data_IF_377409039023
#
_entry.id   IF_377409039023
#
_cell.length_a   1.000
_cell.length_b   1.000
_cell.length_c   1.000
_cell.angle_alpha   90.00
_cell.angle_beta   90.00
_cell.angle_gamma   90.00
#
_symmetry.space_group_name_H-M   'P 1'
#
loop_
_entity.id
_entity.type
_entity.pdbx_description
1 polymer ?
#
# COMPACT_ATOMS: atom_id res chain seq x y z
N UNK A 1 3.52 -5.00 31.80
CA UNK A 1 2.23 -4.84 31.57
C UNK A 1 1.14 -5.41 30.57
N UNK A 2 1.61 -4.52 29.27
CA UNK A 2 1.77 -4.94 27.95
C UNK A 2 1.78 -6.35 27.69
N UNK A 3 2.91 -7.03 28.09
CA UNK A 3 3.63 -7.71 27.19
C UNK A 3 2.81 -9.22 27.85
N UNK A 4 2.19 -9.03 28.94
CA UNK A 4 1.84 -9.91 29.49
C UNK A 4 0.27 -10.05 29.41
N UNK A 5 -0.61 -9.03 28.48
CA UNK A 5 -1.87 -9.50 28.00
C UNK A 5 -1.80 -9.93 26.78
N UNK A 6 -0.82 -9.84 26.12
CA UNK A 6 -0.63 -10.87 24.95
C UNK A 6 -0.68 -12.06 25.12
N UNK A 7 0.48 -12.48 26.03
CA UNK A 7 0.99 -13.44 26.29
C UNK A 7 -0.59 -14.48 27.35
N UNK A 8 -0.89 -13.70 27.95
CA UNK A 8 -2.25 -14.06 28.78
C UNK A 8 -3.36 -14.82 27.85
N UNK A 9 -3.58 -13.83 26.56
CA UNK A 9 -4.81 -14.42 25.44
C UNK A 9 -4.16 -15.66 24.65
N UNK A 10 -2.45 -15.90 25.03
CA UNK A 10 -2.52 -16.65 23.51
C UNK A 10 -2.42 -17.71 24.58
N UNK A 11 -2.70 -18.31 25.79
CA UNK A 11 -2.13 -19.29 27.05
C UNK A 11 -3.39 -19.89 27.24
N UNK A 12 -4.51 -19.69 26.52
CA UNK A 12 -5.65 -20.98 26.81
C UNK A 12 -6.54 -21.38 25.77
N UNK A 13 -5.89 -22.13 25.24
CA UNK A 13 -6.71 -23.09 24.34
C UNK A 13 -5.47 -24.39 24.09
N UNK A 14 -6.11 -25.41 24.15
CA UNK A 14 -5.27 -26.72 23.51
C UNK A 14 -5.80 -27.06 22.21
N UNK A 15 -5.54 -26.53 21.04
CA UNK A 15 -6.48 -27.31 19.85
C UNK A 15 -4.59 -27.60 19.01
N UNK A 16 -4.76 -28.68 18.89
CA UNK A 16 -4.37 -29.56 17.67
C UNK A 16 -3.19 -28.92 16.67
N UNK A 17 -2.18 -29.17 16.80
CA UNK A 17 -1.46 -29.03 15.60
C UNK A 17 -1.66 -30.02 14.13
N UNK A 18 -2.01 -28.68 13.38
CA UNK A 18 -2.22 -29.02 11.35
C UNK A 18 -1.21 -29.07 11.22
N UNK A 19 -0.19 -30.19 10.77
CA UNK A 19 0.67 -29.92 9.87
C UNK A 19 0.38 -29.37 8.56
N UNK A 20 0.58 -28.25 7.63
CA UNK A 20 0.23 -27.91 6.92
C UNK A 20 1.32 -28.64 5.66
N UNK A 21 1.08 -28.84 4.64
CA UNK A 21 1.65 -29.61 3.42
C UNK A 21 2.54 -28.66 2.82
N UNK A 22 3.46 -28.64 2.44
CA UNK A 22 4.68 -27.55 1.46
C UNK A 22 3.78 -28.56 0.21
N UNK A 23 3.05 -26.54 -0.19
CA UNK A 23 2.04 -27.21 -1.94
C UNK A 23 3.28 -26.31 -2.85
N UNK A 24 3.73 -26.56 -3.70
CA UNK A 24 4.38 -26.46 -4.83
C UNK A 24 3.73 -24.98 -5.87
N UNK A 25 4.05 -24.10 -6.02
CA UNK A 25 3.84 -23.35 -7.15
C UNK A 25 3.19 -24.08 -8.56
N UNK A 26 1.27 -23.73 -8.46
CA UNK A 26 1.17 -23.27 -9.66
C UNK A 26 1.39 -22.39 -10.82
N UNK A 27 1.86 -22.88 -11.81
CA UNK A 27 2.56 -21.59 -13.17
C UNK A 27 0.69 -21.55 -13.48
N UNK A 28 0.54 -20.34 -13.89
CA UNK A 28 -0.38 -20.20 -14.78
C UNK A 28 0.31 -19.65 -15.59
N UNK A 29 0.91 -19.81 -16.88
CA UNK A 29 1.56 -19.18 -17.65
C UNK A 29 0.35 -18.18 -18.89
N UNK A 30 0.44 -16.70 -18.46
CA UNK A 30 -0.75 -16.10 -19.37
C UNK A 30 0.50 -15.31 -20.46
N UNK A 31 0.51 -16.13 -21.45
CA UNK A 31 1.18 -15.80 -22.88
C UNK A 31 0.34 -14.60 -23.07
N UNK A 32 1.32 -13.08 -22.78
CA UNK A 32 0.67 -12.02 -23.20
C UNK A 32 1.41 -11.50 -24.90
N UNK A 33 1.19 -12.23 -25.65
CA UNK A 33 2.07 -11.72 -27.07
C UNK A 33 1.54 -9.79 -27.27
N UNK A 34 2.38 -9.10 -26.40
CA UNK A 34 2.19 -8.06 -27.48
C UNK A 34 3.12 -7.74 -28.45
N UNK A 35 2.66 -7.62 -29.71
CA UNK A 35 3.26 -7.18 -30.97
C UNK A 35 2.66 -5.73 -30.58
N UNK A 36 3.72 -4.55 -29.95
CA UNK A 36 2.67 -3.58 -30.18
C UNK A 36 3.93 -2.28 -31.50
N UNK A 37 3.51 -2.95 -32.67
CA UNK A 37 4.26 -1.61 -33.85
C UNK A 37 3.00 -0.72 -33.78
N UNK A 38 3.00 0.19 -32.76
CA UNK A 38 2.51 1.43 -32.60
C UNK A 38 3.24 2.45 -33.69
N UNK A 39 2.28 2.85 -34.50
CA UNK A 39 2.20 3.98 -35.33
C UNK A 39 1.97 4.78 -34.58
N UNK A 40 2.77 5.89 -34.08
CA UNK A 40 2.33 7.36 -33.71
C UNK A 40 1.68 7.97 -34.81
N UNK A 41 0.32 8.11 -34.50
CA UNK A 41 -0.63 9.31 -35.43
C UNK A 41 -0.86 10.24 -34.32
N UNK A 42 -0.30 11.59 -34.86
CA UNK A 42 -0.36 12.71 -34.30
C UNK A 42 -1.89 13.36 -33.24
N UNK A 43 -2.21 13.01 -32.11
CA UNK A 43 -3.29 13.18 -31.48
C UNK A 43 -2.16 13.87 -30.02
N UNK A 44 -1.27 15.37 -30.06
CA UNK A 44 -1.00 15.49 -28.98
C UNK A 44 -0.59 17.22 -29.32
N UNK A 45 -1.65 18.22 -28.69
CA UNK A 45 -1.73 19.76 -28.18
C UNK A 45 -2.61 19.76 -27.42
N UNK A 46 -3.38 19.57 -26.59
CA UNK A 46 -4.57 19.75 -25.73
C UNK A 46 -4.57 19.16 -24.61
N UNK A 47 -3.26 17.78 -24.17
CA UNK A 47 -3.20 17.54 -22.94
C UNK A 47 -2.02 17.79 -21.80
N UNK A 48 -1.20 17.95 -22.22
CA UNK A 48 -0.55 18.92 -21.46
C UNK A 48 -0.79 19.77 -21.06
N UNK A 49 -1.72 21.29 -21.06
CA UNK A 49 -1.89 22.51 -20.80
C UNK A 49 -3.31 22.32 -19.69
N UNK A 50 -3.82 21.18 -20.39
CA UNK A 50 -5.50 21.09 -18.91
C UNK A 50 -4.49 20.17 -17.64
N UNK A 51 -3.70 19.24 -17.60
CA UNK A 51 -2.73 18.86 -16.93
C UNK A 51 -2.36 19.93 -15.61
N UNK A 52 -1.81 21.12 -16.26
CA UNK A 52 -1.95 22.62 -15.46
C UNK A 52 -2.76 23.13 -14.74
N UNK A 53 -3.90 23.05 -15.64
CA UNK A 53 -4.84 23.51 -15.07
C UNK A 53 -5.88 23.39 -13.91
N UNK A 54 -5.34 23.22 -12.51
CA UNK A 54 -6.49 23.61 -11.52
C UNK A 54 -7.73 23.01 -11.65
N UNK A 55 -7.96 22.13 -10.52
CA UNK A 55 -9.14 21.70 -9.41
C UNK A 55 -8.83 20.59 -8.41
N UNK A 56 -8.66 19.61 -8.94
CA UNK A 56 -8.75 18.24 -8.29
C UNK A 56 -7.23 17.65 -7.63
N UNK A 57 -6.17 18.30 -7.90
CA UNK A 57 -4.87 17.87 -7.52
C UNK A 57 -4.51 17.90 -6.16
N UNK A 58 -5.41 18.95 -5.48
CA UNK A 58 -4.88 18.99 -4.08
C UNK A 58 -5.29 17.70 -2.95
N UNK A 59 -6.72 16.99 -4.11
CA UNK A 59 -7.02 15.45 -2.65
C UNK A 59 -6.00 14.60 -2.81
N UNK A 60 -4.73 14.52 -3.57
CA UNK A 60 -3.45 13.51 -4.04
C UNK A 60 -2.12 13.85 -2.63
N UNK A 61 -2.33 15.06 -2.63
CA UNK A 61 -1.22 15.28 -1.45
C UNK A 61 -1.41 15.37 -0.12
N UNK A 62 -3.14 15.19 0.46
CA UNK A 62 -3.61 14.71 1.65
C UNK A 62 -3.73 13.12 1.84
N UNK A 63 -3.90 12.32 0.58
CA UNK A 63 -3.68 10.75 0.34
C UNK A 63 -2.23 10.23 0.70
N UNK A 64 -1.18 11.81 0.95
CA UNK A 64 0.21 10.68 1.29
C UNK A 64 0.99 10.77 2.32
N UNK A 65 0.21 11.39 3.24
CA UNK A 65 0.83 11.55 4.76
C UNK A 65 0.98 9.90 5.20
N UNK A 66 1.99 9.52 5.69
CA UNK A 66 2.38 8.44 6.36
C UNK A 66 1.72 8.24 7.85
N UNK A 67 1.35 9.64 8.34
CA UNK A 67 0.73 9.39 9.73
C UNK A 67 -0.45 9.11 9.47
N UNK A 68 -1.47 8.74 8.64
CA UNK A 68 -2.47 9.03 8.40
C UNK A 68 -2.49 7.43 7.33
N UNK A 69 -1.67 7.02 7.13
CA UNK A 69 -1.53 5.51 6.47
C UNK A 69 -1.57 4.88 7.61
N UNK A 70 -0.39 5.26 8.93
CA UNK A 70 -0.25 4.48 9.66
C UNK A 70 -1.52 4.53 10.88
N UNK A 71 -2.32 5.48 11.16
CA UNK A 71 -3.77 5.28 11.81
C UNK A 71 -4.75 4.14 10.77
N UNK A 72 -4.73 4.53 9.84
CA UNK A 72 -5.51 3.76 8.72
C UNK A 72 -5.11 2.08 8.85
N UNK A 73 -3.57 1.54 8.64
CA UNK A 73 -3.24 0.59 9.09
C UNK A 73 -3.48 0.05 10.76
N UNK A 74 -3.38 1.22 11.61
CA UNK A 74 -4.06 0.59 13.17
C UNK A 74 -5.03 -0.05 13.13
N UNK A 75 -5.96 0.63 12.48
CA UNK A 75 -7.46 0.34 12.64
C UNK A 75 -7.85 -0.91 12.61
N UNK A 76 -7.57 -1.50 10.98
CA UNK A 76 -7.30 -2.04 9.72
C UNK A 76 -6.81 -3.27 11.07
N UNK A 77 -5.97 -3.27 11.78
CA UNK A 77 -4.75 -4.48 12.48
C UNK A 77 -5.58 -4.41 13.67
N UNK A 78 -6.24 -3.52 14.35
CA UNK A 78 -6.86 -3.58 15.21
C UNK A 78 -8.73 -4.58 15.23
N UNK A 79 -9.07 -4.33 14.33
CA UNK A 79 -10.45 -4.45 13.61
C UNK A 79 -10.03 -6.29 13.29
N UNK A 80 -9.06 -6.41 12.65
CA UNK A 80 -8.03 -7.65 12.22
C UNK A 80 -8.41 -8.66 13.96
N UNK A 81 -7.69 -8.14 14.63
CA UNK A 81 -7.84 -8.68 16.22
C UNK A 81 -9.23 -9.20 16.67
N UNK A 82 -9.93 -7.70 16.50
CA UNK A 82 -11.50 -7.99 16.87
C UNK A 82 -12.11 -9.02 16.29
N UNK A 83 -12.10 -9.33 14.96
CA UNK A 83 -12.58 -10.14 14.02
C UNK A 83 -12.35 -11.53 14.22
N UNK A 84 -10.78 -12.05 14.88
CA UNK A 84 -10.46 -12.87 15.39
C UNK A 84 -10.93 -13.33 16.51
N UNK A 85 -11.08 -12.29 17.61
CA UNK A 85 -12.12 -12.63 18.63
C UNK A 85 -13.49 -12.79 18.66
N UNK A 86 -13.69 -13.09 17.54
CA UNK A 86 -15.12 -13.08 17.29
C UNK A 86 -16.13 -11.57 17.62
N UNK A 87 -15.58 -11.06 17.44
CA UNK A 87 -16.31 -9.44 18.13
C UNK A 87 -16.40 -9.29 16.67
N UNK A 88 -17.88 -9.41 16.15
CA UNK A 88 -17.91 -8.81 14.95
C UNK A 88 -18.91 -7.37 14.96
N UNK A 89 -19.51 -7.38 15.70
CA UNK A 89 -20.05 -5.99 16.08
C UNK A 89 -19.49 -5.13 16.26
N UNK A 90 -18.45 -5.30 16.99
CA UNK A 90 -17.50 -3.76 17.45
C UNK A 90 -16.99 -3.41 15.85
N UNK A 91 -16.48 -4.47 15.37
CA UNK A 91 -15.93 -4.27 13.94
C UNK A 91 -16.85 -4.21 12.84
N UNK A 92 -18.41 -3.91 12.89
CA UNK A 92 -18.78 -3.25 12.51
C UNK A 92 -19.41 -2.17 12.21
N UNK A 93 -19.46 -1.73 13.52
CA UNK A 93 -19.62 -0.43 14.35
C UNK A 93 -18.49 0.60 14.23
N UNK A 94 -17.51 0.13 14.02
CA UNK A 94 -16.08 1.01 13.65
C UNK A 94 -16.03 0.98 11.79
N UNK A 95 -16.22 -0.17 11.84
CA UNK A 95 -16.84 -0.06 9.81
C UNK A 95 -17.62 1.73 9.07
N UNK A 96 -18.73 0.96 10.13
CA UNK A 96 -19.36 2.85 9.77
C UNK A 96 -18.85 3.85 10.87
N UNK A 97 -18.30 3.56 11.62
CA UNK A 97 -17.77 5.00 12.16
C UNK A 97 -16.39 5.45 10.99
N UNK A 98 -15.95 4.49 10.78
CA UNK A 98 -14.85 5.09 9.46
C UNK A 98 -15.16 5.26 8.36
N UNK A 99 -16.26 4.98 7.86
CA UNK A 99 -16.76 5.11 6.76
C UNK A 99 -15.48 5.49 5.32
N UNK A 100 -15.10 3.92 5.51
CA UNK A 100 -13.65 4.18 4.71
C UNK A 100 -14.29 3.84 3.35
N UNK A 101 -13.10 4.96 2.20
CA UNK A 101 -12.88 5.23 0.78
C UNK A 101 -12.62 4.20 0.08
N UNK A 102 -12.78 3.30 -0.17
CA UNK A 102 -12.53 1.33 -0.86
C UNK A 102 -12.70 2.47 -2.55
N UNK A 103 -11.92 2.63 -3.05
CA UNK A 103 -11.39 2.47 -4.93
C UNK A 103 -11.36 0.95 -5.51
N UNK A 104 -11.81 0.58 -6.35
CA UNK A 104 -11.70 -0.26 -7.33
C UNK A 104 -11.62 -1.67 -6.75
N UNK A 105 -12.70 -1.75 -5.73
CA UNK A 105 -12.53 -3.16 -4.41
C UNK A 105 -13.07 -4.33 -5.34
N UNK A 106 -12.03 -4.94 -5.79
CA UNK A 106 -12.93 -6.33 -6.32
C UNK A 106 -13.41 -7.00 -6.08
N UNK A 107 -13.55 -7.25 -5.10
CA UNK A 107 -14.81 -7.48 -3.78
C UNK A 107 -16.49 -7.24 -3.84
N UNK A 108 -16.09 -5.74 -4.28
CA UNK A 108 -17.45 -5.64 -4.69
C UNK A 108 -18.30 -5.72 -5.26
N UNK A 109 -17.98 -6.06 -6.71
CA UNK A 109 -18.84 -6.59 -8.16
C UNK A 109 -19.38 -7.84 -8.17
N UNK A 110 -19.01 -8.69 -7.14
CA UNK A 110 -19.37 -10.27 -7.90
C UNK A 110 -21.12 -10.50 -7.23
N UNK A 111 -21.94 -9.28 -7.43
CA UNK A 111 -23.62 -9.17 -6.85
C UNK A 111 -23.91 -10.42 -7.83
N UNK A 112 -23.23 -11.28 -8.38
CA UNK A 112 -23.78 -12.43 -9.37
C UNK A 112 -23.39 -14.19 -8.56
N UNK A 113 -22.07 -13.60 -7.74
CA UNK A 113 -21.71 -14.81 -7.26
C UNK A 113 -22.65 -15.39 -6.46
N UNK A 114 -23.53 -16.55 -6.75
CA UNK A 114 -24.33 -17.48 -6.19
C UNK A 114 -23.56 -18.34 -4.91
N UNK A 115 -23.89 -18.34 -3.98
CA UNK A 115 -23.68 -19.33 -2.47
C UNK A 115 -23.64 -20.83 -3.44
N UNK A 116 -22.26 -20.85 -3.25
CA UNK A 116 -22.21 -22.72 -2.98
C UNK A 116 -20.90 -23.18 -4.67
N UNK A 117 -20.53 -21.83 -5.06
CA UNK A 117 -19.37 -21.93 -6.14
C UNK A 117 -18.11 -22.95 -5.18
N UNK A 118 -17.50 -23.62 -5.94
CA UNK A 118 -16.53 -24.49 -4.92
C UNK A 118 -15.30 -23.66 -4.56
N UNK A 119 -14.89 -22.66 -4.44
CA UNK A 119 -13.59 -21.78 -4.17
C UNK A 119 -13.19 -21.54 -2.91
N UNK A 120 -12.83 -22.27 -1.92
CA UNK A 120 -13.36 -22.83 -0.27
C UNK A 120 -12.79 -21.47 0.58
N UNK A 121 -11.38 -20.51 -0.35
CA UNK A 121 -10.95 -19.42 0.35
C UNK A 121 -12.10 -18.32 0.43
N UNK A 122 -12.43 -17.74 -0.55
CA UNK A 122 -13.67 -16.67 -0.94
C UNK A 122 -13.92 -16.55 0.40
N UNK A 123 -15.12 -17.41 1.10
CA UNK A 123 -16.18 -16.93 1.76
C UNK A 123 -16.01 -16.80 3.14
N UNK A 124 -14.56 -16.86 3.10
CA UNK A 124 -14.54 -16.64 4.88
C UNK A 124 -14.04 -15.39 5.10
N UNK A 125 -13.97 -14.45 3.84
CA UNK A 125 -13.35 -13.53 4.36
C UNK A 125 -14.67 -12.21 4.00
N UNK A 126 -15.77 -12.85 3.69
CA UNK A 126 -16.90 -12.20 3.18
C UNK A 126 -17.50 -11.87 4.08
N UNK A 127 -17.36 -13.04 5.33
CA UNK A 127 -18.28 -13.27 6.47
C UNK A 127 -18.00 -12.07 7.55
N UNK A 128 -16.75 -11.21 7.04
CA UNK A 128 -16.60 -9.93 8.78
C UNK A 128 -17.42 -8.82 8.18
N UNK A 129 -17.79 -8.67 6.71
CA UNK A 129 -18.71 -7.37 6.27
C UNK A 129 -18.23 -6.23 6.21
N UNK A 130 -17.06 -6.32 7.33
CA UNK A 130 -16.10 -4.84 7.36
C UNK A 130 -15.68 -4.66 5.53
N UNK A 131 -15.70 -3.28 4.93
CA UNK A 131 -14.99 -2.69 4.11
C UNK A 131 -13.60 -2.45 3.96
N UNK A 132 -13.13 -2.18 5.15
CA UNK A 132 -11.94 -1.86 5.36
C UNK A 132 -10.96 -2.87 5.88
N UNK A 133 -11.44 -3.88 6.50
CA UNK A 133 -10.28 -5.10 6.21
C UNK A 133 -10.22 -6.11 5.05
N UNK A 134 -11.35 -5.89 4.09
CA UNK A 134 -10.94 -6.19 2.84
C UNK A 134 -9.97 -5.39 1.99
N UNK A 135 -10.01 -4.43 2.45
CA UNK A 135 -9.38 -3.21 1.70
C UNK A 135 -7.81 -3.46 1.45
N UNK A 136 -6.71 -3.82 0.53
CA UNK A 136 -5.22 -4.04 0.65
C UNK A 136 -4.85 -2.51 -0.54
N UNK A 137 -4.98 -1.39 0.51
CA UNK A 137 -4.63 -0.03 -0.61
C UNK A 137 -4.54 0.79 0.10
N UNK A 138 -3.69 2.11 -0.26
CA UNK A 138 -3.07 3.37 0.56
C UNK A 138 -3.95 4.72 0.96
N UNK A 139 -5.20 4.15 0.49
CA UNK A 139 -6.13 5.83 1.14
C UNK A 139 -7.60 4.96 1.46
N UNK A 140 -7.70 4.13 2.30
CA UNK A 140 -8.74 3.60 2.49
C UNK A 140 -9.34 4.39 3.63
N UNK A 141 -8.88 5.19 4.48
CA UNK A 141 -9.47 6.12 5.29
C UNK A 141 -9.91 7.61 4.70
N UNK A 142 -11.28 7.88 5.14
CA UNK A 142 -11.93 8.95 4.87
C UNK A 142 -11.17 10.02 5.43
N UNK A 143 -10.66 10.91 4.76
CA UNK A 143 -9.83 12.19 4.78
C UNK A 143 -10.96 13.31 4.54
N UNK A 144 -12.01 13.19 4.11
CA UNK A 144 -13.27 14.36 3.94
C UNK A 144 -13.65 14.18 5.65
N UNK A 145 -13.29 13.31 5.83
CA UNK A 145 -13.83 13.05 7.81
C UNK A 145 -13.12 13.24 8.78
N UNK A 146 -11.82 12.84 8.45
CA UNK A 146 -10.58 12.81 9.20
C UNK A 146 -9.41 13.33 8.76
N UNK A 147 -9.15 14.73 8.46
CA UNK A 147 -8.22 15.76 7.91
C UNK A 147 -7.11 15.19 8.35
N UNK A 148 -6.83 15.31 9.51
CA UNK A 148 -5.39 15.43 10.35
C UNK A 148 -5.47 13.59 10.97
N UNK A 149 -3.87 13.29 11.08
CA UNK A 149 -4.02 11.59 11.58
C UNK A 149 -4.67 11.71 13.36
N UNK A 150 -4.58 12.34 14.10
CA UNK A 150 -5.66 12.75 15.67
C UNK A 150 -6.58 13.03 15.17
N UNK A 151 -7.80 13.79 14.04
CA UNK A 151 -8.58 13.82 14.21
C UNK A 151 -9.70 12.57 14.17
N UNK A 152 -9.15 11.64 13.42
CA UNK A 152 -9.90 10.15 14.15
C UNK A 152 -10.52 9.91 15.52
N UNK A 153 -8.96 9.60 16.58
CA UNK A 153 -9.01 9.23 17.69
C UNK A 153 -9.83 11.07 18.37
N UNK A 154 -9.67 12.15 18.11
CA UNK A 154 -10.67 13.13 18.60
C UNK A 154 -11.86 12.74 18.66
N UNK A 155 -12.44 12.38 17.16
CA UNK A 155 -14.08 12.19 17.18
C UNK A 155 -14.38 10.92 17.70
N UNK A 156 -13.43 10.13 17.72
CA UNK A 156 -13.79 8.80 18.38
C UNK A 156 -14.42 9.08 20.02
N UNK A 157 -12.94 9.46 20.44
CA UNK A 157 -13.44 10.23 21.94
C UNK A 157 -14.54 11.05 22.18
N UNK A 158 -15.60 11.93 20.89
CA UNK A 158 -16.31 12.29 21.04
C UNK A 158 -17.94 11.57 20.77
N UNK A 159 -17.65 10.40 20.12
CA UNK A 159 -18.76 9.34 19.89
C UNK A 159 -19.31 9.29 21.81
N UNK A 160 -20.88 8.82 22.24
CA UNK A 160 -21.54 8.64 23.23
C UNK A 160 -20.87 6.91 23.48
N UNK A 161 -20.94 6.94 24.84
CA UNK A 161 -20.83 5.30 25.12
C UNK A 161 -22.14 4.34 24.71
N UNK A 162 -22.44 3.21 23.55
CA UNK A 162 -23.38 3.01 22.65
C UNK A 162 -23.64 1.67 23.41
N UNK A 163 -25.21 1.14 23.66
CA UNK A 163 -25.28 -0.11 23.74
C UNK A 163 -26.03 -1.25 22.45
N UNK A 164 -25.17 -2.22 22.12
CA UNK A 164 -25.99 -2.60 20.65
C UNK A 164 -26.60 -4.02 21.39
N UNK A 165 -27.89 -3.75 20.95
CA UNK A 165 -28.76 -5.06 20.77
C UNK A 165 -28.60 -5.71 19.84
N UNK A 166 -28.39 -7.35 20.39
CA UNK A 166 -28.54 -8.25 19.40
C UNK A 166 -29.44 -8.99 19.38
N UNK A 167 -30.53 -9.13 18.39
CA UNK A 167 -31.31 -10.24 17.84
C UNK A 167 -31.14 -11.63 17.31
N UNK A 168 -30.76 -12.73 17.54
CA UNK A 168 -30.65 -13.41 16.20
C UNK A 168 -32.28 -14.08 15.75
N UNK A 169 -32.68 -14.27 14.22
CA UNK A 169 -33.73 -14.35 14.11
C UNK A 169 -34.32 -15.88 14.43
N UNK A 170 -35.72 -16.60 14.66
CA UNK A 170 -35.73 -17.51 15.39
C UNK A 170 -35.71 -18.64 14.37
N UNK A 171 -35.59 -18.68 13.19
CA UNK A 171 -35.34 -19.92 12.36
C UNK A 171 -34.29 -20.10 11.82
N UNK A 172 -32.90 -20.00 12.27
CA UNK A 172 -31.60 -20.58 12.41
C UNK A 172 -31.36 -21.55 13.57
N UNK A 173 -32.31 -22.55 13.37
CA UNK A 173 -32.11 -23.73 14.15
C UNK A 173 -32.30 -23.41 15.66
N UNK A 174 -33.02 -24.51 16.74
CA UNK A 174 -33.73 -24.85 17.44
C UNK A 174 -32.76 -24.21 18.66
N UNK A 175 -31.43 -23.49 19.18
CA UNK A 175 -30.78 -23.25 20.50
C UNK A 175 -32.01 -21.74 20.37
N UNK A 176 -32.00 -21.78 21.78
CA UNK A 176 -33.07 -20.91 22.41
C UNK A 176 -32.25 -19.76 22.61
N UNK A 177 -33.31 -18.66 22.31
CA UNK A 177 -32.19 -17.15 22.15
C UNK A 177 -31.14 -16.77 23.40
N UNK A 178 -30.31 -16.22 22.58
CA UNK A 178 -29.71 -14.75 23.51
C UNK A 178 -29.79 -13.72 23.00
N UNK A 179 -30.70 -12.85 23.42
CA UNK A 179 -30.51 -11.40 23.67
C UNK A 179 -29.31 -10.83 24.94
N UNK A 180 -28.37 -10.37 23.83
CA UNK A 180 -27.80 -9.98 24.80
C UNK A 180 -27.22 -9.12 24.08
N UNK A 181 -26.34 -7.83 25.09
CA UNK A 181 -26.23 -6.15 25.36
C UNK A 181 -24.34 -6.47 24.89
N UNK A 182 -23.88 -5.57 23.85
CA UNK A 182 -22.38 -5.41 23.59
C UNK A 182 -22.58 -3.52 23.94
N UNK A 183 -21.59 -3.60 24.72
CA UNK A 183 -21.14 -2.35 25.34
C UNK A 183 -19.85 -1.56 24.47
N UNK A 184 -20.25 -0.89 23.78
CA UNK A 184 -19.40 -0.22 23.21
C UNK A 184 -18.72 1.23 23.86
N UNK A 185 -17.43 1.23 24.30
CA UNK A 185 -17.17 2.45 25.39
C UNK A 185 -15.96 3.36 24.14
N UNK A 186 -16.05 3.99 23.40
CA UNK A 186 -15.19 4.88 22.79
C UNK A 186 -14.02 4.91 23.26
N UNK A 187 -13.81 5.35 24.44
CA UNK A 187 -12.83 5.91 25.01
C UNK A 187 -11.59 4.39 25.30
N UNK A 188 -12.06 3.46 25.58
CA UNK A 188 -11.40 1.92 25.66
C UNK A 188 -11.27 1.53 24.30
N UNK A 189 -11.77 1.51 23.25
CA UNK A 189 -11.00 1.61 21.77
C UNK A 189 -10.70 2.24 21.53
N UNK A 190 -10.22 3.52 21.87
CA UNK A 190 -9.06 4.48 21.47
C UNK A 190 -7.92 4.12 22.07
N UNK A 191 -7.61 3.58 23.38
CA UNK A 191 -6.80 2.96 23.96
C UNK A 191 -6.27 2.18 22.90
N UNK A 192 -6.83 1.19 22.65
CA UNK A 192 -6.15 -0.59 22.21
C UNK A 192 -5.86 -0.32 20.53
N UNK A 193 -6.83 0.72 20.29
CA UNK A 193 -6.03 1.23 18.63
C UNK A 193 -4.50 2.29 18.85
N UNK A 194 -4.40 2.89 19.90
CA UNK A 194 -3.18 3.71 19.78
C UNK A 194 -2.37 2.47 20.45
N UNK A 195 -2.17 1.73 21.18
CA UNK A 195 -1.90 0.68 21.42
C UNK A 195 -1.46 -0.02 19.96
N UNK A 196 -2.16 -0.55 19.55
CA UNK A 196 -1.85 -1.21 18.13
C UNK A 196 -0.79 0.34 17.00
N UNK A 197 -1.00 0.83 17.09
CA UNK A 197 -0.89 1.73 16.58
C UNK A 197 1.18 2.41 17.09
N UNK A 198 1.27 2.30 18.00
CA UNK A 198 2.42 2.37 18.94
C UNK A 198 3.48 0.59 18.25
N UNK A 199 2.80 -0.39 18.40
CA UNK A 199 3.48 -1.45 17.92
C UNK A 199 4.12 -1.40 16.33
N UNK A 200 2.72 -0.91 15.64
CA UNK A 200 2.97 -1.12 14.24
C UNK A 200 4.09 0.27 13.60
N UNK A 201 4.29 1.55 14.42
CA UNK A 201 5.11 2.30 14.30
C UNK A 201 6.43 1.90 14.54
N UNK A 202 7.13 0.61 15.76
CA UNK A 202 7.61 0.64 16.00
C UNK A 202 8.38 -0.41 14.54
N UNK A 203 7.37 -1.20 14.47
CA UNK A 203 7.69 -2.51 13.19
C UNK A 203 8.16 -1.84 11.72
N UNK A 204 7.32 -0.66 12.04
CA UNK A 204 7.41 0.27 10.57
C UNK A 204 8.97 1.26 10.45
N UNK A 205 9.53 1.51 11.54
CA UNK A 205 10.28 2.10 11.93
C UNK A 205 11.41 0.88 11.15
N UNK A 206 11.61 -0.13 11.96
CA UNK A 206 12.51 -1.14 11.23
C UNK A 206 11.87 -1.64 9.94
N UNK A 207 11.11 -1.72 9.30
CA UNK A 207 10.92 -1.81 8.15
C UNK A 207 11.23 -0.74 7.12
N UNK A 208 11.16 0.82 7.51
CA UNK A 208 11.93 1.53 6.80
C UNK A 208 13.17 1.57 6.26
N UNK A 209 14.19 1.30 7.58
CA UNK A 209 15.26 0.81 7.87
C UNK A 209 15.82 -0.04 7.03
N UNK A 210 14.97 -1.43 6.31
CA UNK A 210 15.21 -2.31 5.36
C UNK A 210 15.16 -1.29 4.08
N UNK A 211 13.93 -1.10 3.99
CA UNK A 211 13.63 -0.08 2.27
C UNK A 211 14.62 0.92 1.80
N UNK A 212 15.17 1.22 3.04
CA UNK A 212 16.21 2.82 2.65
C UNK A 212 17.30 1.68 2.26
N UNK A 213 17.89 0.72 2.44
CA UNK A 213 19.04 -0.32 1.51
C UNK A 213 18.38 -0.69 0.43
N UNK A 214 17.28 -1.39 0.19
CA UNK A 214 16.95 -1.96 -0.92
C UNK A 214 17.43 -1.64 -2.25
N UNK A 215 17.70 -0.01 -2.31
CA UNK A 215 17.31 0.70 -3.58
C UNK A 215 18.89 0.14 -4.43
N UNK A 216 20.06 -0.47 -3.23
CA UNK A 216 21.07 -0.70 -4.26
C UNK A 216 20.68 -2.02 -4.50
N UNK A 217 20.24 -2.56 -4.05
CA UNK A 217 20.10 -4.13 -3.69
C UNK A 217 19.02 -4.52 -5.19
N UNK A 218 17.88 -3.52 -5.39
CA UNK A 218 17.52 -3.63 -6.70
C UNK A 218 18.87 -3.79 -7.96
N UNK A 219 19.33 -2.41 -7.97
CA UNK A 219 20.29 -2.01 -8.96
C UNK A 219 21.00 -3.43 -9.39
N UNK A 220 21.80 -3.82 -7.95
CA UNK A 220 22.78 -4.80 -8.30
C UNK A 220 22.38 -6.00 -8.78
N UNK A 221 21.21 -6.69 -8.05
CA UNK A 221 20.40 -7.49 -8.75
C UNK A 221 20.18 -7.31 -10.37
N UNK A 222 19.81 -6.77 -10.78
CA UNK A 222 19.46 -6.21 -12.07
C UNK A 222 20.73 -6.34 -12.92
N UNK A 223 22.08 -5.51 -12.79
CA UNK A 223 23.00 -5.63 -13.22
C UNK A 223 23.55 -7.00 -13.41
N UNK A 224 23.41 -7.70 -12.53
CA UNK A 224 23.66 -9.40 -12.41
C UNK A 224 22.95 -9.87 -13.23
N UNK A 225 21.92 -9.67 -13.34
CA UNK A 225 20.57 -10.67 -14.26
C UNK A 225 20.53 -10.03 -15.63
N UNK A 226 21.18 -9.10 -15.84
CA UNK A 226 21.70 -8.46 -17.26
C UNK A 226 22.67 -8.99 -17.84
N UNK A 227 23.73 -9.46 -17.13
CA UNK A 227 25.46 -9.93 -17.34
C UNK A 227 24.86 -11.20 -17.80
N UNK A 228 23.70 -12.26 -16.35
CA UNK A 228 23.56 -13.26 -16.58
C UNK A 228 22.54 -13.75 -18.15
N UNK A 229 22.28 -13.07 -18.48
CA UNK A 229 21.51 -13.08 -19.98
C UNK A 229 22.23 -13.03 -20.69
N UNK A 230 23.65 -12.34 -20.67
CA UNK A 230 24.38 -12.06 -21.88
C UNK A 230 25.41 -13.54 -22.31
N UNK A 231 25.62 -14.20 -20.77
CA UNK A 231 26.52 -15.24 -20.59
C UNK A 231 25.94 -16.30 -21.64
N UNK A 232 24.17 -16.64 -20.84
CA UNK A 232 23.63 -17.50 -21.22
C UNK A 232 23.27 -17.46 -22.81
N UNK A 233 22.94 -16.42 -23.69
CA UNK A 233 23.61 -16.11 -24.85
C UNK A 233 23.97 -16.45 -25.77
N UNK A 234 26.03 -16.61 -25.01
CA UNK A 234 26.97 -16.93 -25.74
C UNK A 234 26.83 -18.32 -25.94
N UNK A 235 27.16 -19.33 -24.87
CA UNK A 235 27.09 -20.68 -24.73
C UNK A 235 25.81 -21.56 -25.03
N UNK A 236 25.06 -20.84 -26.03
CA UNK A 236 23.83 -22.08 -26.30
C UNK A 236 24.03 -22.36 -27.87
N UNK A 237 25.20 -21.80 -28.40
CA UNK A 237 25.59 -22.35 -29.69
C UNK A 237 26.68 -23.86 -29.72
N UNK A 238 26.97 -24.22 -28.30
CA UNK A 238 27.71 -25.60 -28.93
C UNK A 238 26.68 -26.67 -28.04
N UNK A 239 26.29 -27.73 -28.50
CA UNK A 239 25.73 -29.23 -28.17
C UNK A 239 24.87 -29.23 -27.23
N UNK A 240 24.46 -30.24 -28.20
CA UNK A 240 23.21 -30.99 -27.51
C UNK A 240 23.59 -31.67 -25.54
N UNK A 241 23.05 -31.32 -24.73
CA UNK A 241 23.29 -32.65 -23.81
C UNK A 241 21.89 -32.14 -22.48
N UNK A 242 20.61 -32.70 -22.59
CA UNK A 242 19.19 -33.07 -22.09
C UNK A 242 19.86 -33.79 -20.74
N UNK A 243 19.75 -32.53 -19.94
CA UNK A 243 19.59 -33.10 -18.68
C UNK A 243 19.12 -32.54 -17.61
N UNK A 244 18.04 -33.05 -17.13
CA UNK A 244 16.82 -32.33 -16.28
C UNK A 244 17.55 -31.52 -15.16
N UNK A 245 16.15 -30.40 -14.87
CA UNK A 245 16.38 -29.46 -13.84
C UNK A 245 16.99 -28.14 -13.75
N UNK A 246 16.97 -27.45 -15.10
CA UNK A 246 17.62 -26.01 -14.99
C UNK A 246 16.48 -25.29 -14.45
N UNK A 247 16.37 -24.34 -13.48
CA UNK A 247 15.50 -24.22 -12.85
C UNK A 247 15.42 -22.66 -13.50
N UNK A 248 13.92 -22.38 -14.19
CA UNK A 248 13.51 -21.53 -15.16
C UNK A 248 13.94 -20.40 -14.50
N UNK A 249 14.88 -19.74 -14.98
CA UNK A 249 15.76 -18.11 -14.74
C UNK A 249 14.18 -17.70 -14.45
N UNK A 250 14.32 -16.60 -13.48
CA UNK A 250 13.04 -15.82 -13.01
C UNK A 250 12.78 -14.53 -14.27
N UNK A 251 11.53 -14.86 -14.24
CA UNK A 251 10.97 -13.91 -15.71
C UNK A 251 11.59 -12.15 -15.35
N UNK A 252 11.54 -12.22 -14.28
CA UNK A 252 11.40 -10.63 -13.71
C UNK A 252 13.22 -10.21 -14.11
N UNK A 253 13.22 -9.01 -14.35
CA UNK A 253 13.97 -7.80 -14.41
C UNK A 253 15.18 -8.54 -13.04
N UNK A 254 14.64 -7.86 -12.20
CA UNK A 254 15.81 -7.90 -10.71
C UNK A 254 14.90 -8.89 -9.58
N UNK A 255 16.03 -9.29 -8.52
CA UNK A 255 14.69 -10.21 -7.17
C UNK A 255 14.13 -8.86 -6.42
N UNK A 256 12.99 -9.37 -6.82
CA UNK A 256 11.74 -8.46 -5.86
C UNK A 256 12.39 -8.19 -4.18
N UNK A 257 12.91 -7.37 -3.80
CA UNK A 257 13.21 -7.67 -2.54
C UNK A 257 12.45 -7.21 -1.24
N UNK A 258 11.00 -6.59 -1.84
CA UNK A 258 9.66 -7.18 -0.64
C UNK A 258 9.57 -8.14 -0.60
N UNK A 259 9.32 -8.70 -1.74
CA UNK A 259 9.03 -10.43 -1.24
C UNK A 259 9.43 -10.74 -0.65
N UNK A 260 10.89 -10.85 -0.61
CA UNK A 260 11.89 -11.70 -0.01
C UNK A 260 11.92 -11.18 1.39
N UNK A 261 11.93 -10.07 2.24
CA UNK A 261 11.77 -9.49 3.47
C UNK A 261 10.14 -9.74 3.76
N UNK A 262 9.68 -10.09 3.01
CA UNK A 262 7.80 -10.74 3.59
C UNK A 262 8.39 -12.40 4.16
N UNK A 263 9.16 -12.71 4.21
CA UNK A 263 9.56 -13.91 4.77
C UNK A 263 10.39 -14.08 5.82
N UNK A 264 10.28 -13.41 6.81
CA UNK A 264 10.94 -12.75 7.92
C UNK A 264 11.20 -13.96 8.70
N UNK A 265 11.95 -14.79 9.39
CA UNK A 265 12.25 -15.58 10.21
C UNK A 265 11.69 -14.86 11.25
N UNK A 266 10.79 -15.66 12.41
CA UNK A 266 10.13 -14.77 13.50
C UNK A 266 11.15 -15.00 14.59
N UNK A 267 12.51 -15.47 14.28
CA UNK A 267 13.32 -15.85 15.64
C UNK A 267 14.39 -14.54 15.68
N UNK A 268 14.60 -14.03 14.61
CA UNK A 268 14.97 -12.96 14.46
C UNK A 268 14.90 -11.63 15.58
N UNK A 269 13.79 -11.43 15.49
CA UNK A 269 13.26 -10.21 17.08
C UNK A 269 12.59 -11.29 17.94
N UNK A 270 13.29 -11.73 18.95
CA UNK A 270 12.74 -12.34 20.30
C UNK A 270 12.01 -11.66 21.55
N UNK A 271 12.01 -9.81 21.06
CA UNK A 271 11.69 -8.89 21.88
C UNK A 271 9.89 -9.24 21.98
N UNK A 272 9.18 -9.12 20.29
CA UNK A 272 7.96 -9.00 20.23
C UNK A 272 7.61 -10.18 19.17
N UNK A 273 6.49 -10.83 19.26
CA UNK A 273 5.51 -11.16 17.80
C UNK A 273 5.00 -9.81 16.79
N UNK A 274 5.27 -10.24 15.89
CA UNK A 274 4.61 -9.53 14.77
C UNK A 274 3.25 -9.00 14.74
N UNK A 275 2.95 -7.96 14.67
CA UNK A 275 1.26 -7.83 13.92
C UNK A 275 0.81 -8.48 12.80
N UNK A 276 -0.40 -8.89 13.36
CA UNK A 276 -1.14 -9.80 12.28
C UNK A 276 -1.42 -9.44 10.52
N UNK A 277 -0.89 -7.88 10.30
CA UNK A 277 -0.73 -7.77 9.17
C UNK A 277 0.41 -7.32 8.65
N UNK A 278 1.42 -7.58 9.59
CA UNK A 278 2.89 -6.67 9.20
C UNK A 278 3.30 -6.92 8.05
N UNK A 279 2.78 -8.11 7.16
CA UNK A 279 3.01 -8.04 5.53
C UNK A 279 3.04 -7.84 5.11
N UNK A 280 1.33 -7.23 5.23
CA UNK A 280 0.49 -6.51 4.24
C UNK A 280 0.65 -4.95 4.44
N UNK A 281 1.22 -4.35 5.65
CA UNK A 281 1.60 -3.10 6.05
C UNK A 281 3.09 -2.85 5.38
N UNK A 282 3.99 -3.74 5.19
CA UNK A 282 5.24 -3.58 4.58
C UNK A 282 5.02 -3.44 3.06
N UNK A 283 4.27 -4.10 2.69
CA UNK A 283 4.29 -3.82 1.54
C UNK A 283 3.09 -3.11 0.66
N UNK A 284 2.36 -1.92 1.37
CA UNK A 284 1.88 -1.19 1.33
C UNK A 284 2.35 0.44 1.91
N UNK A 285 3.22 0.24 2.55
CA UNK A 285 4.29 1.36 3.19
C UNK A 285 5.59 1.59 2.11
N UNK A 286 5.64 0.42 1.66
CA UNK A 286 6.87 0.15 0.31
C UNK A 286 6.16 0.84 -1.07
N UNK A 287 4.92 0.34 -1.33
CA UNK A 287 3.99 1.32 -2.20
C UNK A 287 4.14 2.90 -1.96
N UNK A 288 3.55 3.16 -1.04
CA UNK A 288 3.67 4.39 -0.77
C UNK A 288 4.53 5.21 -0.63
N UNK A 289 5.80 4.78 0.07
CA UNK A 289 6.80 5.30 -0.26
C UNK A 289 7.43 5.67 -1.38
N UNK A 290 6.96 4.78 -2.73
CA UNK A 290 7.63 4.34 -3.80
C UNK A 290 6.83 5.61 -4.52
N UNK A 291 5.58 5.70 -4.35
CA UNK A 291 4.37 6.71 -5.40
C UNK A 291 5.15 8.08 -4.68
N UNK A 292 5.21 8.69 -3.48
CA UNK A 292 5.46 9.97 -2.63
C UNK A 292 6.48 10.13 -3.26
N UNK A 293 8.32 9.44 -3.54
CA UNK A 293 9.04 9.91 -4.12
C UNK A 293 8.97 10.33 -5.63
N UNK A 294 8.02 9.28 -6.41
CA UNK A 294 7.43 9.94 -7.28
C UNK A 294 6.71 11.62 -7.89
N UNK A 295 5.91 11.44 -6.86
CA UNK A 295 5.19 12.64 -6.90
C UNK A 295 6.04 14.22 -6.36
N UNK A 296 6.69 13.80 -4.75
CA UNK A 296 8.16 14.53 -5.15
C UNK A 296 8.85 15.20 -6.07
N UNK A 297 9.56 13.78 -6.94
CA UNK A 297 10.34 14.64 -8.04
C UNK A 297 9.88 15.49 -9.30
N UNK A 298 8.26 15.36 -9.64
CA UNK A 298 7.21 15.37 -10.21
C UNK A 298 7.00 17.27 -9.62
N UNK A 299 6.64 17.30 -8.53
CA UNK A 299 6.30 18.92 -7.84
C UNK A 299 7.57 19.62 -7.23
N UNK A 300 8.92 18.75 -7.30
CA UNK A 300 10.07 19.36 -6.90
C UNK A 300 10.76 20.44 -8.05
N UNK A 301 11.08 21.60 -7.57
CA UNK A 301 11.40 22.92 -8.92
C UNK A 301 13.00 22.49 -9.18
N UNK A 302 13.78 21.17 -8.45
CA UNK A 302 15.05 20.38 -9.13
C UNK A 302 14.28 19.08 -9.94
N UNK A 303 13.12 19.06 -9.92
CA UNK A 303 12.34 17.83 -10.70
C UNK A 303 13.24 16.17 -10.51
N UNK A 304 13.21 15.99 -12.10
CA UNK A 304 14.06 14.65 -12.35
C UNK A 304 15.77 15.15 -13.00
N UNK A 305 16.39 14.78 -11.82
CA UNK A 305 18.11 15.30 -12.51
C UNK A 305 18.81 14.11 -12.89
N UNK A 306 18.61 13.80 -14.00
CA UNK A 306 19.78 13.07 -15.07
C UNK A 306 21.00 13.13 -15.14
N UNK A 307 21.52 14.44 -15.37
CA UNK A 307 22.39 15.39 -15.76
C UNK A 307 22.74 16.66 -15.59
N UNK A 308 23.46 17.35 -16.27
CA UNK A 308 23.88 19.08 -16.33
C UNK A 308 22.97 19.62 -16.83
N UNK A 309 22.53 19.03 -17.82
CA UNK A 309 21.57 20.12 -18.71
C UNK A 309 20.32 19.26 -18.75
N UNK A 310 19.49 20.67 -18.17
CA UNK A 310 18.65 21.44 -17.56
C UNK A 310 17.05 20.85 -18.93
N UNK A 311 17.62 21.21 -19.97
CA UNK A 311 16.43 20.78 -20.89
C UNK A 311 16.70 18.94 -20.84
N UNK A 312 16.80 18.20 -21.03
CA UNK A 312 17.09 16.96 -20.64
C UNK A 312 16.35 16.39 -19.50
N UNK A 313 16.72 17.22 -18.16
CA UNK A 313 16.28 17.14 -16.99
C UNK A 313 14.66 16.84 -17.08
N UNK A 314 13.91 18.17 -17.90
CA UNK A 314 12.63 18.47 -18.15
C UNK A 314 12.32 17.70 -19.03
N UNK A 315 12.87 16.93 -20.12
CA UNK A 315 12.43 15.80 -20.74
C UNK A 315 12.26 14.57 -19.80
N UNK A 316 12.90 14.20 -19.18
CA UNK A 316 12.60 13.23 -18.08
C UNK A 316 11.55 13.87 -17.32
N UNK A 317 11.72 14.71 -17.24
CA UNK A 317 10.18 15.09 -15.97
C UNK A 317 8.84 14.48 -16.40
N UNK A 318 8.87 14.96 -18.13
CA UNK A 318 7.76 14.84 -18.96
C UNK A 318 7.53 13.42 -19.35
N UNK A 319 8.35 12.53 -19.19
CA UNK A 319 8.22 11.49 -19.60
C UNK A 319 8.02 10.88 -17.89
N UNK A 320 8.33 10.76 -16.82
CA UNK A 320 8.21 10.85 -15.55
C UNK A 320 6.50 11.05 -15.39
N UNK A 321 6.39 12.14 -15.77
CA UNK A 321 4.72 12.26 -15.19
C UNK A 321 3.85 11.80 -15.99
N UNK A 322 4.28 11.44 -17.44
CA UNK A 322 3.44 11.00 -18.40
C UNK A 322 3.24 8.77 -17.96
N UNK A 323 4.30 8.71 -17.97
CA UNK A 323 4.84 7.28 -17.19
C UNK A 323 3.54 6.86 -16.23
N UNK A 324 4.03 7.93 -15.08
CA UNK A 324 3.76 7.84 -13.90
C UNK A 324 1.33 8.10 -13.93
N UNK A 325 0.82 8.88 -14.87
CA UNK A 325 -0.48 9.00 -14.69
C UNK A 325 -1.05 7.85 -16.01
N UNK A 326 -0.01 7.41 -16.73
CA UNK A 326 -0.45 6.04 -17.33
C UNK A 326 -0.64 5.08 -16.32
N UNK A 327 -0.14 4.94 -15.28
CA UNK A 327 0.15 3.51 -14.52
C UNK A 327 -0.48 3.81 -13.07
N UNK A 328 -1.04 4.66 -12.69
CA UNK A 328 -1.31 5.63 -11.38
C UNK A 328 -2.30 4.50 -10.68
N UNK A 329 -3.44 4.46 -11.61
CA UNK A 329 -4.74 3.69 -11.55
C UNK A 329 -4.08 2.18 -11.14
N UNK A 330 -3.15 1.35 -11.63
CA UNK A 330 -3.05 0.06 -11.84
C UNK A 330 -1.81 -0.13 -10.86
N UNK A 331 -0.98 0.79 -10.25
CA UNK A 331 0.16 0.36 -9.30
C UNK A 331 -0.18 1.25 -7.86
N UNK A 332 -0.68 2.17 -7.51
CA UNK A 332 -1.12 2.82 -6.40
C UNK A 332 -2.31 2.81 -5.59
N UNK A 333 -3.62 3.31 -7.09
CA UNK A 333 -4.72 3.45 -6.52
C UNK A 333 -5.23 2.61 -6.35
N UNK A 334 -6.58 2.24 -5.33
CA UNK A 334 -7.53 1.14 -4.88
C UNK A 334 -6.53 0.04 -4.37
N UNK A 335 -7.80 -1.11 -4.14
CA UNK A 335 -7.27 -2.59 -4.03
C UNK A 335 -6.29 -2.92 -4.71
N UNK A 336 -5.38 -3.42 -4.55
CA UNK A 336 -3.68 -4.04 -4.88
C UNK A 336 -3.27 -4.88 -4.66
N UNK A 337 -2.60 -5.54 -5.28
CA UNK A 337 -1.71 -6.40 -5.17
C UNK A 337 -0.36 -6.34 -4.58
N UNK A 338 0.00 -8.07 -3.77
CA UNK A 338 1.77 -7.49 -3.04
C UNK A 338 2.44 -7.02 -4.30
N UNK A 339 3.17 -6.44 -4.17
CA UNK A 339 4.83 -5.95 -4.83
C UNK A 339 4.75 -5.00 -6.14
N UNK A 340 3.17 -4.24 -5.76
CA UNK A 340 2.89 -2.88 -6.77
C UNK A 340 3.85 -2.04 -7.15
N UNK A 341 4.46 -1.70 -5.97
CA UNK A 341 5.73 -0.62 -5.83
C UNK A 341 6.86 -1.61 -6.97
N UNK A 342 7.23 -2.71 -6.89
CA UNK A 342 8.09 -3.27 -7.57
C UNK A 342 8.11 -3.27 -9.10
N UNK A 343 6.46 -3.70 -9.10
CA UNK A 343 6.67 -3.62 -10.93
C UNK A 343 6.23 -2.48 -11.25
N UNK A 344 6.22 -1.56 -10.79
CA UNK A 344 6.06 -0.31 -11.13
C UNK A 344 7.73 0.61 -11.71
N UNK A 345 8.72 -0.15 -10.64
CA UNK A 345 10.12 0.27 -10.84
C UNK A 345 10.61 -0.78 -11.87
N UNK A 346 10.23 -2.07 -11.99
CA UNK A 346 10.65 -2.84 -13.01
C UNK A 346 10.05 -2.42 -14.47
N UNK A 347 8.95 -1.74 -14.64
CA UNK A 347 8.23 -1.85 -16.14
C UNK A 347 9.28 -0.48 -16.31
N UNK A 348 9.60 0.21 -15.10
CA UNK A 348 10.26 1.74 -16.05
C UNK A 348 11.85 1.76 -15.77
N UNK A 349 12.66 0.34 -15.18
CA UNK A 349 13.55 -0.31 -15.55
C UNK A 349 14.04 -0.82 -16.61
N UNK A 350 12.59 -1.37 -17.62
CA UNK A 350 12.32 -2.09 -18.29
C UNK A 350 12.23 -1.09 -20.02
N UNK A 351 11.84 -0.28 -19.64
CA UNK A 351 10.93 0.81 -20.65
C UNK A 351 12.58 1.20 -21.35
N UNK A 352 12.18 0.78 -23.04
CA UNK A 352 13.36 1.67 -23.87
C UNK A 352 14.26 3.21 -23.76
N UNK A 353 15.54 3.55 -24.23
CA UNK A 353 15.30 4.59 -24.19
C UNK A 353 14.50 5.44 -25.29
N UNK A 354 14.07 6.44 -25.01
CA UNK A 354 13.04 7.24 -25.87
C UNK A 354 14.08 8.32 -26.19
N UNK A 355 13.62 8.68 -27.45
CA UNK A 355 14.13 10.28 -28.39
C UNK A 355 12.59 11.01 -28.20
N UNK A 356 13.14 11.96 -27.38
CA UNK A 356 12.24 13.35 -27.45
C UNK A 356 12.52 14.63 -28.17
N UNK A 357 12.00 14.91 -29.12
CA UNK A 357 12.10 16.44 -30.06
C UNK A 357 12.14 17.66 -29.20
N UNK A 358 13.11 18.46 -29.19
CA UNK A 358 13.34 19.40 -28.05
C UNK A 358 11.73 20.67 -28.48
N UNK A 359 11.18 20.27 -29.47
CA UNK A 359 10.01 21.36 -29.28
C UNK A 359 9.51 21.17 -28.28
N UNK A 360 8.88 19.93 -28.12
CA UNK A 360 7.48 19.13 -27.03
C UNK A 360 7.22 20.15 -26.02
N UNK A 361 8.11 20.75 -25.77
CA UNK A 361 8.01 21.68 -24.36
C UNK A 361 8.37 23.22 -24.27
N UNK A 362 8.06 23.83 -25.42
CA UNK A 362 8.14 25.29 -25.16
C UNK A 362 6.57 25.52 -25.81
N UNK A 363 5.75 25.56 -24.96
CA UNK A 363 4.45 26.03 -25.41
C UNK A 363 4.72 27.92 -25.21
N UNK A 364 4.51 28.22 -26.56
CA UNK A 364 3.78 29.61 -25.78
C UNK A 364 5.12 31.24 -26.60
N UNK A 365 6.24 30.86 -26.90
CA UNK A 365 7.29 32.02 -27.52
C UNK A 365 7.04 31.64 -29.26
N UNK A 366 6.54 32.41 -30.57
CA UNK A 366 6.61 32.70 -31.10
C UNK A 366 7.52 33.63 -31.69
N UNK A 367 8.56 34.13 -31.23
CA UNK A 367 9.63 34.93 -31.62
C UNK A 367 10.84 34.49 -32.35
N UNK A 368 10.78 34.23 -33.52
CA UNK A 368 11.29 34.39 -34.72
C UNK A 368 13.06 33.60 -34.56
N UNK A 369 13.43 33.05 -34.27
CA UNK A 369 15.00 32.16 -33.82
C UNK A 369 14.71 30.78 -33.92
N UNK A 370 13.83 30.37 -35.14
CA UNK A 370 13.37 28.93 -35.35
C UNK A 370 14.81 28.10 -35.97
N UNK A 371 15.38 28.68 -36.49
CA UNK A 371 16.73 28.05 -37.75
C UNK A 371 18.04 27.66 -36.74
N UNK A 372 18.25 27.92 -35.87
CA UNK A 372 19.26 27.04 -34.76
C UNK A 372 19.37 26.19 -34.22
N UNK A 373 17.49 25.50 -33.85
CA UNK A 373 17.08 24.76 -32.91
C UNK A 373 17.38 23.71 -33.37
N UNK A 374 16.69 23.55 -34.95
CA UNK A 374 17.15 22.39 -36.02
C UNK A 374 18.24 21.88 -36.16
N UNK A 375 19.30 22.14 -35.58
CA UNK A 375 20.56 21.54 -35.95
C UNK A 375 21.32 20.85 -34.27
N UNK A 376 20.73 20.54 -33.39
CA UNK A 376 20.82 20.33 -32.13
C UNK A 376 20.35 18.69 -32.41
N UNK A 377 20.74 17.84 -31.26
CA UNK A 377 20.69 16.39 -31.30
C UNK A 377 19.45 16.52 -30.49
N UNK A 378 18.27 15.36 -30.83
CA UNK A 378 17.46 14.85 -30.40
C UNK A 378 17.66 14.62 -28.80
N UNK A 379 16.96 14.94 -27.84
CA UNK A 379 17.43 14.62 -26.43
C UNK A 379 16.29 12.84 -26.03
N UNK A 380 17.34 12.41 -25.42
CA UNK A 380 17.42 10.73 -25.10
C UNK A 380 17.24 10.56 -23.91
N UNK A 381 16.00 10.54 -23.92
CA UNK A 381 15.48 10.23 -21.75
C UNK A 381 16.43 8.31 -21.67
N UNK A 382 16.66 8.14 -20.96
CA UNK A 382 16.62 7.13 -20.23
C UNK A 382 16.09 6.54 -19.00
N UNK A 383 15.21 5.90 -18.86
CA UNK A 383 13.70 5.41 -18.16
C UNK A 383 14.86 4.96 -16.89
N UNK A 384 16.14 4.15 -16.99
CA UNK A 384 16.98 3.73 -16.22
C UNK A 384 17.44 4.49 -15.04
N UNK A 385 17.87 5.44 -15.26
CA UNK A 385 18.36 6.65 -14.89
C UNK A 385 17.00 7.63 -13.82
N UNK A 386 16.41 7.34 -14.51
CA UNK A 386 14.58 7.95 -13.24
C UNK A 386 14.22 7.10 -12.40
N UNK A 387 14.61 5.63 -12.44
CA UNK A 387 14.37 4.45 -11.51
C UNK A 387 15.27 4.70 -10.08
N UNK A 388 16.12 5.38 -10.87
CA UNK A 388 17.65 5.59 -9.84
C UNK A 388 17.56 6.77 -9.07
N UNK A 389 16.83 7.80 -9.47
CA UNK A 389 17.07 8.71 -9.30
C UNK A 389 15.59 8.66 -8.60
N UNK A 390 14.83 7.81 -8.59
CA UNK A 390 13.01 7.35 -7.82
C UNK A 390 13.58 6.86 -6.45
N UNK A 391 14.68 5.21 -6.87
CA UNK A 391 14.92 5.07 -5.75
C UNK A 391 15.78 5.62 -4.50
N UNK A 392 16.81 6.64 -5.17
CA UNK A 392 17.77 7.35 -4.19
C UNK A 392 16.89 8.22 -3.47
N UNK A 393 15.29 8.49 -4.05
CA UNK A 393 14.73 9.63 -3.25
C UNK A 393 14.04 9.26 -2.48
N UNK A 394 13.24 7.58 -2.34
CA UNK A 394 12.66 7.10 -1.79
C UNK A 394 13.46 6.49 -0.57
N UNK A 395 15.14 5.85 -0.84
CA UNK A 395 15.97 5.44 0.41
C UNK A 395 15.83 6.75 1.26
N UNK A 396 15.88 8.07 0.80
CA UNK A 396 15.77 9.59 1.67
C UNK A 396 14.80 9.56 2.59
N UNK A 397 13.54 9.23 1.70
CA UNK A 397 12.05 9.62 2.79
C UNK A 397 12.38 8.53 3.42
N UNK A 398 12.47 7.24 3.56
CA UNK A 398 12.45 6.56 4.08
C UNK A 398 13.66 6.40 5.40
N UNK A 399 14.46 6.80 5.55
CA UNK A 399 14.77 7.67 6.92
C UNK A 399 14.10 9.12 7.21
N UNK A 400 13.58 9.52 6.58
CA UNK A 400 13.12 10.92 7.08
C UNK A 400 11.76 10.25 7.98
N UNK A 401 10.64 9.31 7.52
CA UNK A 401 9.63 8.59 7.94
C UNK A 401 9.95 7.69 9.12
N UNK A 402 11.11 7.34 9.12
CA UNK A 402 11.80 6.45 10.15
C UNK A 402 11.61 7.32 11.92
N UNK A 403 11.91 8.55 11.52
CA UNK A 403 11.94 9.70 12.07
C UNK A 403 10.66 9.80 12.98
N UNK A 404 9.73 10.21 11.54
CA UNK A 404 8.30 9.86 12.53
C UNK A 404 7.73 9.17 13.01
N UNK A 405 8.08 7.81 12.38
CA UNK A 405 7.28 6.01 13.24
C UNK A 405 7.95 6.45 15.26
N UNK A 406 9.15 6.71 14.89
CA UNK A 406 9.73 6.54 15.94
C UNK A 406 9.24 7.57 17.22
N UNK A 407 8.73 8.74 16.89
CA UNK A 407 8.10 9.99 17.37
C UNK A 407 6.61 9.48 17.38
N UNK A 408 5.73 9.01 17.10
CA UNK A 408 4.39 8.43 17.04
C UNK A 408 3.95 7.96 18.41
N UNK A 409 5.02 7.24 19.16
CA UNK A 409 4.47 6.98 20.93
C UNK A 409 4.02 8.36 21.69
N UNK A 410 4.84 9.14 21.43
CA UNK A 410 5.03 10.38 22.50
C UNK A 410 3.93 11.42 21.43
N UNK A 411 3.24 11.90 20.32
CA UNK A 411 2.93 12.16 19.50
C UNK A 411 1.23 12.35 20.29
N UNK A 412 0.68 10.84 21.01
CA UNK A 412 -0.18 10.47 21.31
C UNK A 412 -0.60 11.28 23.05
N UNK A 413 0.30 11.99 23.59
CA UNK A 413 0.25 12.30 25.01
C UNK A 413 -1.02 13.47 25.46
N UNK A 414 -1.25 14.25 24.38
CA UNK A 414 -2.29 14.45 24.29
C UNK A 414 -4.07 13.94 24.23
N UNK A 415 -3.97 13.21 23.36
CA UNK A 415 -5.13 11.92 22.79
C UNK A 415 -4.84 11.02 24.40
N UNK A 416 -4.18 11.05 25.04
CA UNK A 416 -4.54 9.92 26.14
C UNK A 416 -5.08 11.28 27.15
N UNK A 417 -4.69 12.12 26.90
CA UNK A 417 -5.09 13.14 28.57
C UNK A 417 -6.26 13.32 28.26
N UNK A 418 -6.79 13.46 27.22
CA UNK A 418 -8.72 13.80 27.09
C UNK A 418 -8.98 12.00 26.83
N UNK A 419 -8.25 10.98 26.77
CA UNK A 419 -8.74 9.99 26.95
C UNK A 419 -9.31 9.38 28.21
N UNK A 420 -7.72 9.88 29.18
CA UNK A 420 -7.95 9.37 30.80
C UNK A 420 -9.10 10.42 31.33
N UNK A 421 -9.20 12.09 30.91
CA UNK A 421 -10.34 12.55 31.57
C UNK A 421 -11.52 12.29 31.25
N UNK A 422 -11.63 11.70 29.76
CA UNK A 422 -12.91 11.19 29.54
C UNK A 422 -13.49 9.42 30.85
N UNK A 423 -12.34 8.87 30.58
CA UNK A 423 -12.68 7.42 31.28
C UNK A 423 -12.68 7.63 33.04
N UNK A 424 -11.96 9.09 33.67
CA UNK A 424 -12.11 9.70 35.14
C UNK A 424 -13.46 10.70 35.33
N UNK A 425 -13.82 11.09 34.18
CA UNK A 425 -14.98 11.78 34.33
C UNK A 425 -16.45 11.83 34.52
N UNK A 426 -17.14 12.43 34.63
CA UNK A 426 -18.76 11.96 34.54
C UNK A 426 -19.12 11.48 33.39
N UNK A 427 -19.42 10.02 33.11
CA UNK A 427 -20.07 9.06 32.09
C UNK A 427 -21.02 9.69 30.81
N UNK A 428 -20.66 9.89 29.96
CA UNK A 428 -21.75 10.32 29.14
C UNK A 428 -23.18 9.63 29.02
N UNK A 429 -23.95 10.11 28.44
CA UNK A 429 -25.33 9.52 28.48
C UNK A 429 -25.05 8.24 27.43
N UNK A 430 -25.69 7.26 27.68
CA UNK A 430 -25.54 5.92 27.26
C UNK A 430 -26.61 5.81 25.61
N UNK A 431 -26.42 6.23 24.46
CA UNK A 431 -27.13 5.78 23.20
C UNK A 431 -26.97 4.28 22.93
N UNK A 432 -28.52 3.96 22.89
CA UNK A 432 -29.04 2.28 22.40
C UNK A 432 -29.02 2.39 20.93
N UNK A 433 -28.30 1.45 20.50
CA UNK A 433 -28.80 1.53 18.98
C UNK A 433 -28.85 0.04 19.07
N UNK A 434 -30.16 -0.66 17.57
CA UNK A 434 -30.35 -1.41 17.23
C UNK A 434 -29.69 -1.78 16.13
N UNK A 435 -29.00 -3.44 16.14
CA UNK A 435 -28.55 -4.18 15.32
C UNK A 435 -28.88 -5.09 14.80
N UNK A 436 -29.62 -4.93 13.32
CA UNK A 436 -30.12 -6.19 12.59
C UNK A 436 -29.43 -6.69 11.97
N UNK A 437 -28.29 -7.46 12.74
CA UNK A 437 -27.20 -8.29 11.72
C UNK A 437 -27.92 -9.72 11.02
N UNK A 438 -28.20 -9.57 9.64
CA UNK A 438 -28.60 -10.51 8.96
C UNK A 438 -27.49 -11.52 8.18
#
# INVERSE_FOLDING_TARGET
MIAGIIKLLLATSPCSAFYLPNLRHANIAIARSFSSTVSFSYVTHDVCTRLCSQSDDNDDVAAQDVRLFLTQRSIQSFMFLLASTRDLHTVWWLDNFVQPITINNYWEDDVDSKPGAAGTFRENDKRIGSKLLNYHGLSALNTTIFPAWDSFFMSLLEQPDAVLKISTPKDVGQRAYSKFDIEIEPARLCTRILSVREQIAREMSGDLKAIANMGQMIFNSYWQNAKDRKNTKQTGTSGVSAGKNKEESSPYGFDRPGTMYINFDPTDDDEFAPSPLRKGNFDLLYNLITQTAVVQMLQNEEGVVVGEDEIQNRASQLFLSKFYLERRITHFIGSQWYGKGDDFIEELIMSSPIMMSRNEGRLGRKDGIDLEISRMPPLVVEPMRIAEQILLRRDKLALEWMGIMQFAPSEHTDIRKLQLSRLTGVAPAKVIMEDEFQ
#
